data_IF_928932880126
#
_entry.id   IF_928932880126
#
_cell.length_a   1.000
_cell.length_b   1.000
_cell.length_c   1.000
_cell.angle_alpha   90.00
_cell.angle_beta   90.00
_cell.angle_gamma   90.00
#
_symmetry.space_group_name_H-M   'P 1'
#
loop_
_entity.id
_entity.type
_entity.pdbx_description
1 polymer ?
#
# COMPACT_ATOMS: atom_id res chain seq x y z
N UNK A 1 -15.33 46.05 71.46
CA UNK A 1 -14.99 45.55 69.90
C UNK A 1 -15.45 44.34 69.13
N UNK A 2 -16.11 44.17 68.14
CA UNK A 2 -16.29 43.37 67.70
C UNK A 2 -16.05 41.45 67.55
N UNK A 3 -16.62 41.18 67.81
CA UNK A 3 -17.81 40.32 67.32
C UNK A 3 -16.97 38.71 66.28
N UNK A 4 -16.78 37.63 66.85
CA UNK A 4 -18.13 36.79 66.67
C UNK A 4 -18.06 36.38 64.96
N UNK A 5 -18.61 35.25 64.83
CA UNK A 5 -18.12 33.80 65.18
C UNK A 5 -19.00 32.54 63.76
N UNK A 6 -18.25 31.42 63.88
CA UNK A 6 -18.77 30.08 62.87
C UNK A 6 -18.66 29.98 61.38
N UNK A 7 -18.46 28.94 60.98
CA UNK A 7 -18.66 27.60 60.18
C UNK A 7 -19.57 27.29 59.27
N UNK A 8 -18.97 27.39 58.02
CA UNK A 8 -19.35 25.72 57.27
C UNK A 8 -19.43 26.07 56.18
N UNK A 9 -19.24 24.56 55.16
CA UNK A 9 -18.40 24.47 53.44
C UNK A 9 -19.33 24.70 52.83
N UNK A 10 -18.85 24.21 51.58
CA UNK A 10 -18.60 24.75 50.52
C UNK A 10 -20.34 24.19 49.06
N UNK A 11 -20.62 25.52 48.73
CA UNK A 11 -21.60 25.22 47.22
C UNK A 11 -20.67 25.20 45.71
N UNK A 12 -21.21 24.10 45.21
CA UNK A 12 -20.68 23.40 44.13
C UNK A 12 -20.75 24.95 42.79
N UNK A 13 -19.64 25.01 42.21
CA UNK A 13 -20.01 25.85 40.63
C UNK A 13 -20.37 25.35 40.00
N UNK A 14 -21.56 26.41 39.28
CA UNK A 14 -22.47 25.81 37.99
C UNK A 14 -21.41 25.37 37.01
N UNK A 15 -21.99 24.41 36.31
CA UNK A 15 -21.35 23.89 35.20
C UNK A 15 -22.57 24.10 34.36
N UNK A 16 -22.06 25.26 33.70
CA UNK A 16 -22.60 25.80 31.94
C UNK A 16 -22.39 25.31 31.24
N UNK A 17 -23.11 24.10 30.83
CA UNK A 17 -23.14 23.28 29.46
C UNK A 17 -23.31 24.49 28.36
N UNK A 18 -22.51 24.27 27.63
CA UNK A 18 -22.24 24.94 26.04
C UNK A 18 -22.07 23.51 25.37
N UNK A 19 -23.66 24.01 24.46
CA UNK A 19 -23.94 23.11 23.91
C UNK A 19 -23.48 23.86 22.23
N UNK A 20 -22.46 23.53 22.11
CA UNK A 20 -21.45 23.56 20.78
C UNK A 20 -22.62 22.66 19.77
N UNK A 21 -23.89 23.09 18.90
CA UNK A 21 -24.29 22.61 17.52
C UNK A 21 -23.61 22.70 16.63
N UNK A 22 -22.29 22.43 16.52
CA UNK A 22 -21.53 22.09 15.01
C UNK A 22 -22.13 21.61 14.09
N UNK A 23 -22.83 22.39 12.97
CA UNK A 23 -23.31 21.99 12.02
C UNK A 23 -22.51 21.30 11.23
N UNK A 24 -22.32 19.74 11.58
CA UNK A 24 -21.57 19.02 10.75
C UNK A 24 -21.91 19.06 9.62
N UNK A 25 -20.91 19.88 8.63
CA UNK A 25 -21.36 18.84 7.06
C UNK A 25 -20.54 17.87 6.45
N UNK A 26 -21.49 17.01 6.65
CA UNK A 26 -21.03 15.40 6.38
C UNK A 26 -20.02 15.50 5.39
N UNK A 27 -18.80 15.80 5.58
CA UNK A 27 -17.92 15.34 4.47
C UNK A 27 -17.99 14.34 3.46
N UNK A 28 -18.61 14.20 2.81
CA UNK A 28 -18.77 12.82 1.54
C UNK A 28 -17.30 11.99 1.75
N UNK A 29 -17.89 10.56 2.29
CA UNK A 29 -17.29 9.69 2.11
C UNK A 29 -16.45 9.59 0.70
N UNK A 30 -14.87 9.61 0.83
CA UNK A 30 -14.28 9.51 -0.31
C UNK A 30 -14.17 8.54 -1.20
N UNK A 31 -14.89 8.73 -2.43
CA UNK A 31 -15.15 7.43 -3.51
C UNK A 31 -14.51 6.07 -3.50
N UNK A 32 -15.04 4.94 -3.14
CA UNK A 32 -14.38 3.22 -3.69
C UNK A 32 -13.76 3.67 -4.83
N UNK A 33 -12.67 2.47 -5.31
CA UNK A 33 -11.75 2.17 -6.78
C UNK A 33 -13.05 1.65 -6.92
N UNK A 34 -13.07 1.74 -8.62
CA UNK A 34 -13.65 0.47 -9.31
C UNK A 34 -12.99 -0.38 -9.04
N UNK A 35 -14.04 -1.39 -9.36
CA UNK A 35 -13.65 -2.95 -9.21
C UNK A 35 -13.81 -3.66 -10.64
N UNK A 36 -12.38 -4.51 -10.66
CA UNK A 36 -12.46 -5.18 -12.10
C UNK A 36 -11.74 -6.59 -12.20
N UNK A 37 -12.41 -7.78 -13.02
CA UNK A 37 -11.67 -9.11 -12.46
C UNK A 37 -10.72 -9.23 -13.75
N UNK A 38 -9.86 -9.75 -13.49
CA UNK A 38 -9.08 -10.00 -14.75
C UNK A 38 -8.95 -12.11 -14.57
N UNK A 39 -8.98 -12.82 -15.43
CA UNK A 39 -8.42 -14.17 -15.57
C UNK A 39 -7.77 -14.55 -15.67
N UNK A 40 -6.41 -15.22 -14.66
CA UNK A 40 -5.49 -15.43 -14.82
C UNK A 40 -5.19 -17.03 -15.95
N UNK A 41 -6.37 -17.43 -16.16
CA UNK A 41 -6.76 -18.47 -16.85
C UNK A 41 -6.44 -18.15 -18.52
N UNK A 42 -6.78 -16.57 -18.54
CA UNK A 42 -6.36 -15.92 -19.67
C UNK A 42 -4.41 -16.09 -20.29
N UNK A 43 -3.96 -15.99 -21.80
CA UNK A 43 -2.88 -15.63 -21.35
C UNK A 43 -2.38 -14.04 -21.13
N UNK A 44 -1.12 -14.03 -20.37
CA UNK A 44 -0.59 -13.02 -20.05
C UNK A 44 -0.89 -11.98 -20.92
N UNK A 45 -0.65 -11.75 -22.13
CA UNK A 45 -0.95 -10.62 -22.82
C UNK A 45 -2.32 -10.31 -23.33
N UNK A 46 -3.28 -10.77 -23.12
CA UNK A 46 -4.80 -10.91 -23.14
C UNK A 46 -5.10 -10.24 -21.65
N UNK A 47 -4.94 -10.46 -20.74
CA UNK A 47 -5.38 -10.26 -19.34
C UNK A 47 -6.23 -9.18 -19.38
N UNK A 48 -5.48 -8.05 -19.19
CA UNK A 48 -6.18 -6.93 -19.34
C UNK A 48 -6.75 -6.20 -20.51
N UNK A 49 -7.19 -6.42 -21.42
CA UNK A 49 -7.57 -6.22 -22.42
C UNK A 49 -9.40 -5.37 -22.24
N UNK A 50 -9.36 -6.50 -20.89
CA UNK A 50 -10.91 -6.31 -20.79
C UNK A 50 -10.85 -4.95 -19.54
N UNK A 51 -9.87 -4.84 -18.99
CA UNK A 51 -10.07 -3.85 -17.80
C UNK A 51 -10.32 -2.48 -18.91
N UNK A 52 -8.68 -2.38 -20.03
CA UNK A 52 -8.13 -1.68 -20.44
C UNK A 52 -9.43 -0.63 -21.30
N UNK A 53 -10.36 -1.68 -21.86
CA UNK A 53 -11.38 -0.91 -22.40
C UNK A 53 -12.11 0.01 -22.01
N UNK A 54 -12.23 0.04 -20.70
CA UNK A 54 -13.27 1.22 -19.83
C UNK A 54 -12.52 2.64 -19.37
N UNK A 55 -11.03 2.61 -20.23
CA UNK A 55 -10.30 4.05 -20.06
C UNK A 55 -10.04 4.91 -21.25
N UNK A 56 -9.96 6.12 -21.57
CA UNK A 56 -9.55 6.87 -22.02
C UNK A 56 -7.92 6.54 -22.43
N UNK A 57 -7.73 6.10 -23.48
CA UNK A 57 -6.38 5.27 -23.73
C UNK A 57 -5.22 6.86 -23.93
N UNK A 58 -6.10 7.73 -24.51
CA UNK A 58 -5.08 9.26 -24.12
C UNK A 58 -5.08 9.93 -22.92
N UNK A 59 -5.69 9.58 -22.10
CA UNK A 59 -5.39 10.09 -20.66
C UNK A 59 -4.52 8.92 -20.08
N UNK A 60 -4.58 7.46 -20.05
CA UNK A 60 -3.42 6.55 -19.44
C UNK A 60 -2.28 6.86 -20.77
N UNK A 61 -2.12 6.88 -21.60
CA UNK A 61 -0.49 7.60 -22.07
C UNK A 61 -0.36 8.83 -21.41
N UNK A 62 -1.06 10.09 -21.51
CA UNK A 62 -0.51 10.92 -21.05
C UNK A 62 -0.14 10.59 -19.88
N UNK A 63 -0.98 9.74 -19.11
CA UNK A 63 -0.22 9.80 -17.56
C UNK A 63 1.20 8.67 -17.38
N UNK A 64 1.30 7.37 -18.60
CA UNK A 64 2.52 7.12 -18.41
C UNK A 64 3.55 7.78 -18.78
N UNK A 65 3.71 8.80 -20.14
CA UNK A 65 4.78 9.90 -20.30
C UNK A 65 4.98 10.62 -19.14
N UNK A 66 3.93 11.36 -18.49
CA UNK A 66 4.24 12.03 -17.36
C UNK A 66 5.20 11.12 -16.11
N UNK A 67 5.01 10.21 -16.10
CA UNK A 67 5.84 9.39 -15.15
C UNK A 67 7.29 9.47 -15.69
N UNK A 68 7.36 8.72 -16.97
CA UNK A 68 8.82 8.57 -17.61
C UNK A 68 9.30 9.55 -17.42
N UNK A 69 8.64 11.32 -18.17
CA UNK A 69 9.51 12.19 -18.19
C UNK A 69 9.63 12.52 -16.73
N UNK A 70 8.91 12.85 -15.88
CA UNK A 70 9.24 12.80 -14.04
C UNK A 70 9.81 12.37 -13.65
N UNK A 71 10.28 10.78 -13.89
CA UNK A 71 10.91 9.84 -13.27
C UNK A 71 12.40 9.16 -13.30
N UNK A 72 11.95 9.03 -15.02
CA UNK A 72 12.85 7.91 -15.12
C UNK A 72 13.92 8.90 -15.84
N UNK A 73 15.52 8.93 -15.23
CA UNK A 73 16.69 10.18 -15.74
C UNK A 73 16.82 9.56 -17.33
N UNK A 74 17.18 10.37 -17.97
CA UNK A 74 17.83 10.23 -19.30
C UNK A 74 18.94 9.17 -19.35
N UNK A 75 19.23 8.69 -18.74
CA UNK A 75 20.65 7.68 -18.90
C UNK A 75 19.66 6.35 -19.10
N UNK A 76 18.94 6.83 -17.84
CA UNK A 76 17.95 4.98 -17.76
C UNK A 76 17.06 4.84 -19.49
N UNK A 77 16.42 5.81 -19.53
CA UNK A 77 15.26 6.18 -20.51
C UNK A 77 16.28 5.49 -22.31
N UNK A 78 17.39 5.97 -22.48
CA UNK A 78 18.53 5.76 -23.16
C UNK A 78 18.73 4.29 -23.23
N UNK A 79 19.56 3.91 -21.99
CA UNK A 79 20.18 2.79 -21.92
C UNK A 79 19.05 1.11 -22.21
N UNK A 80 17.59 1.87 -21.25
CA UNK A 80 16.31 0.52 -21.62
C UNK A 80 16.11 0.45 -22.85
N UNK A 81 15.95 1.58 -23.28
CA UNK A 81 15.53 2.05 -25.37
C UNK A 81 16.84 0.99 -25.92
N UNK A 82 17.63 0.63 -26.17
CA UNK A 82 18.87 -0.11 -26.45
C UNK A 82 19.12 -1.27 -26.37
N UNK A 83 18.43 -1.94 -24.37
CA UNK A 83 18.70 -3.04 -24.45
C UNK A 83 17.23 -3.86 -23.81
N UNK A 84 16.29 -3.16 -24.00
CA UNK A 84 15.34 -3.99 -23.43
C UNK A 84 14.56 -5.50 -24.09
N UNK A 85 14.88 -5.38 -25.23
CA UNK A 85 14.98 -6.88 -25.95
C UNK A 85 15.52 -7.88 -24.63
N UNK A 86 16.83 -7.55 -24.67
CA UNK A 86 17.74 -8.62 -24.17
C UNK A 86 17.72 -8.03 -22.51
N UNK A 87 17.19 -7.16 -21.74
CA UNK A 87 16.96 -7.47 -20.54
C UNK A 87 15.52 -8.19 -20.33
N UNK A 88 14.39 -8.46 -21.00
CA UNK A 88 13.24 -9.33 -21.14
C UNK A 88 13.89 -10.49 -20.78
N UNK A 89 14.58 -11.12 -21.50
CA UNK A 89 14.67 -12.46 -21.13
C UNK A 89 15.44 -12.94 -19.71
N UNK A 90 15.47 -11.76 -18.87
CA UNK A 90 15.88 -11.93 -17.57
C UNK A 90 14.78 -11.70 -16.42
N UNK A 91 13.42 -11.35 -17.37
CA UNK A 91 12.24 -10.79 -16.27
C UNK A 91 11.33 -12.14 -16.61
N UNK A 92 10.93 -12.27 -15.32
CA UNK A 92 9.52 -13.25 -15.37
C UNK A 92 8.28 -13.29 -15.78
N UNK A 93 8.00 -14.49 -16.65
CA UNK A 93 6.34 -14.66 -16.77
C UNK A 93 5.71 -14.45 -15.78
N UNK A 94 4.41 -14.18 -15.11
CA UNK A 94 3.86 -13.55 -16.25
C UNK A 94 4.02 -11.85 -16.69
N UNK A 95 4.75 -11.61 -15.65
CA UNK A 95 4.98 -10.09 -16.28
C UNK A 95 5.29 -9.54 -17.31
N UNK A 96 6.37 -10.00 -18.13
CA UNK A 96 6.48 -9.83 -19.44
C UNK A 96 5.34 -10.09 -20.43
N UNK A 97 4.86 -10.99 -20.49
CA UNK A 97 3.30 -11.40 -21.21
C UNK A 97 2.56 -10.23 -21.19
N UNK A 98 2.19 -9.69 -19.58
CA UNK A 98 1.02 -8.89 -19.41
C UNK A 98 1.64 -7.17 -19.67
N UNK A 99 2.05 -6.68 -19.65
CA UNK A 99 3.27 -5.53 -20.13
C UNK A 99 3.15 -5.74 -21.90
N UNK A 100 3.72 -6.68 -21.94
CA UNK A 100 3.51 -7.03 -23.82
C UNK A 100 1.97 -6.55 -23.84
N UNK A 101 1.11 -7.19 -23.93
CA UNK A 101 -0.28 -6.89 -24.22
C UNK A 101 -0.98 -5.72 -24.00
N UNK A 102 -0.25 -4.91 -22.70
CA UNK A 102 -0.78 -3.65 -22.43
C UNK A 102 -0.47 -2.71 -23.42
N UNK A 103 1.31 -2.85 -23.76
CA UNK A 103 1.91 -1.88 -24.96
C UNK A 103 1.46 -2.23 -26.39
N UNK A 104 0.93 -3.40 -26.71
CA UNK A 104 0.03 -3.73 -28.09
C UNK A 104 -1.08 -3.08 -28.20
N UNK A 105 -1.47 -2.92 -27.00
CA UNK A 105 -3.17 -2.33 -26.72
C UNK A 105 -3.20 -0.98 -27.26
N UNK A 106 -2.13 -0.19 -26.32
CA UNK A 106 -2.07 0.95 -26.38
C UNK A 106 -1.06 1.47 -26.97
N UNK A 107 -0.34 1.27 -28.20
CA UNK A 107 0.75 1.37 -29.36
C UNK A 107 1.51 2.15 -28.74
N UNK A 108 2.26 1.23 -26.99
CA UNK A 108 3.37 1.78 -26.78
C UNK A 108 4.87 1.50 -26.89
N UNK A 109 6.31 1.91 -26.63
CA UNK A 109 7.75 0.97 -26.97
C UNK A 109 7.25 0.15 -25.62
N UNK A 110 7.93 -1.45 -25.44
CA UNK A 110 8.26 -1.82 -24.67
C UNK A 110 8.97 -1.54 -23.55
N UNK A 111 10.09 -0.48 -23.90
CA UNK A 111 10.61 0.06 -23.01
C UNK A 111 9.77 1.22 -22.25
N UNK A 112 9.36 1.96 -22.85
CA UNK A 112 8.32 2.65 -21.93
C UNK A 112 7.40 1.43 -21.25
N UNK A 113 6.90 1.01 -21.49
CA UNK A 113 5.99 -0.13 -21.06
C UNK A 113 6.38 -0.41 -19.37
N UNK A 114 7.73 -0.81 -19.76
CA UNK A 114 8.24 -1.57 -18.83
C UNK A 114 9.12 -0.62 -17.60
N UNK A 115 9.38 0.87 -18.24
CA UNK A 115 9.91 1.92 -17.67
C UNK A 115 8.86 2.36 -16.60
N UNK A 116 7.58 2.59 -16.98
CA UNK A 116 6.64 3.16 -16.08
C UNK A 116 6.72 2.28 -14.91
N UNK A 117 6.65 0.84 -15.46
CA UNK A 117 6.43 -0.29 -14.51
C UNK A 117 7.67 -0.02 -13.20
N UNK A 118 8.74 0.08 -13.75
CA UNK A 118 9.75 0.44 -12.72
C UNK A 118 9.74 1.67 -12.14
N UNK A 119 9.42 2.77 -12.17
CA UNK A 119 9.47 4.46 -12.20
C UNK A 119 8.25 4.04 -10.86
N UNK A 120 7.21 3.30 -10.87
CA UNK A 120 6.05 3.01 -9.97
C UNK A 120 6.85 2.03 -8.56
N UNK A 121 8.23 1.59 -8.77
CA UNK A 121 8.31 1.03 -7.82
C UNK A 121 10.14 1.98 -6.99
N UNK A 122 9.52 3.18 -6.94
CA UNK A 122 10.26 3.91 -6.29
C UNK A 122 9.31 5.02 -6.12
N UNK A 123 9.87 5.84 -5.07
CA UNK A 123 9.85 7.12 -4.26
C UNK A 123 8.01 7.45 -3.77
N UNK A 124 7.57 5.96 -3.44
CA UNK A 124 6.53 5.62 -3.34
C UNK A 124 6.50 5.64 -0.97
N UNK A 125 5.81 6.55 -1.22
CA UNK A 125 5.48 6.99 0.80
C UNK A 125 4.30 6.39 0.94
N UNK A 126 4.50 5.57 2.05
CA UNK A 126 3.49 5.12 2.71
C UNK A 126 3.30 4.97 3.65
N UNK A 127 2.28 5.05 4.72
CA UNK A 127 2.10 4.26 5.31
C UNK A 127 1.23 2.56 6.15
N UNK A 128 1.86 1.99 6.63
CA UNK A 128 1.23 0.27 7.11
C UNK A 128 0.79 0.13 7.86
N UNK A 129 -0.19 0.08 8.38
CA UNK A 129 -0.49 -1.11 9.95
C UNK A 129 -1.31 -2.13 10.09
N UNK A 130 -1.03 -3.35 10.50
CA UNK A 130 -1.20 -4.04 11.12
C UNK A 130 -1.53 -4.57 12.47
N UNK A 131 -2.44 -4.48 13.00
CA UNK A 131 -3.07 -4.71 14.14
C UNK A 131 -4.16 -5.71 14.74
N UNK A 132 -3.92 -6.20 15.76
CA UNK A 132 -4.95 -7.34 16.38
C UNK A 132 -5.93 -7.03 16.89
N UNK A 133 -7.11 -7.08 17.42
CA UNK A 133 -8.64 -6.61 18.30
C UNK A 133 -8.04 -7.53 19.53
N UNK A 134 -8.83 -7.07 20.26
CA UNK A 134 -9.11 -8.09 21.46
C UNK A 134 -9.43 -9.59 21.75
N UNK A 135 -9.97 -9.80 20.59
CA UNK A 135 -10.42 -11.08 20.05
C UNK A 135 -9.49 -12.05 19.13
N UNK A 136 -8.29 -11.24 19.17
CA UNK A 136 -7.55 -12.18 18.37
C UNK A 136 -7.37 -11.97 16.49
N UNK A 137 -8.34 -10.96 16.52
CA UNK A 137 -8.49 -11.09 14.62
C UNK A 137 -7.46 -9.68 14.16
N UNK A 138 -7.20 -10.00 13.16
CA UNK A 138 -5.91 -9.40 12.57
C UNK A 138 -6.69 -8.36 11.54
N UNK A 139 -6.32 -7.10 11.18
CA UNK A 139 -6.64 -5.90 10.61
C UNK A 139 -5.35 -5.61 10.28
N UNK A 140 -5.31 -4.98 8.90
CA UNK A 140 -4.49 -4.13 8.26
C UNK A 140 -5.17 -3.15 7.41
N UNK A 141 -4.09 -1.90 7.66
CA UNK A 141 -4.65 -0.98 6.72
C UNK A 141 -3.20 0.22 6.20
N UNK A 142 -3.24 0.30 4.90
CA UNK A 142 -2.64 1.74 4.22
C UNK A 142 -2.91 2.56 3.89
N UNK A 143 -1.91 3.42 3.72
CA UNK A 143 -2.37 4.56 2.76
C UNK A 143 -0.89 4.98 1.86
N UNK A 144 -1.24 4.69 0.34
CA UNK A 144 -0.21 5.19 -0.52
C UNK A 144 -0.19 6.69 -0.98
N UNK A 145 0.90 7.23 -1.12
CA UNK A 145 1.42 8.63 -1.08
C UNK A 145 2.12 8.63 -2.56
N UNK A 146 1.96 9.25 -3.74
CA UNK A 146 2.47 9.47 -4.72
C UNK A 146 2.31 11.29 -4.83
N UNK A 147 3.71 11.93 -5.55
CA UNK A 147 3.71 12.86 -6.16
C UNK A 147 2.74 12.99 -7.23
N UNK A 148 2.42 11.90 -7.88
CA UNK A 148 1.12 12.32 -9.24
C UNK A 148 -0.16 12.19 -9.11
N UNK A 149 -0.33 12.73 -7.88
CA UNK A 149 -1.97 12.88 -7.61
C UNK A 149 -3.14 13.51 -8.80
N UNK A 150 -2.50 13.75 -9.50
CA UNK A 150 -3.67 14.11 -10.87
C UNK A 150 -3.97 13.54 -11.64
N UNK A 151 -2.57 12.06 -11.90
CA UNK A 151 -2.89 11.16 -12.64
C UNK A 151 -3.61 9.54 -12.15
N UNK A 152 -3.18 9.97 -10.92
CA UNK A 152 -3.01 7.91 -10.35
C UNK A 152 -4.00 7.43 -9.68
N UNK A 153 -4.51 8.96 -9.05
CA UNK A 153 -6.30 8.95 -8.78
C UNK A 153 -7.54 8.55 -8.95
N UNK A 154 -7.24 8.57 -10.55
CA UNK A 154 -8.39 8.23 -11.78
C UNK A 154 -7.87 7.15 -12.39
N UNK A 155 -6.68 6.58 -12.29
CA UNK A 155 -6.01 4.69 -12.81
C UNK A 155 -5.94 4.07 -11.65
N UNK A 156 -6.29 4.37 -10.37
CA UNK A 156 -6.64 3.43 -8.96
C UNK A 156 -8.01 2.76 -9.57
N UNK A 157 -6.97 1.05 -9.23
CA UNK A 157 -8.74 -0.02 -8.93
C UNK A 157 -8.38 -1.00 -8.01
N UNK A 158 -9.11 -2.09 -8.17
CA UNK A 158 -9.11 -3.01 -6.99
C UNK A 158 -9.69 -4.11 -8.30
N UNK A 159 -8.76 -4.82 -8.31
CA UNK A 159 -8.59 -5.88 -9.05
C UNK A 159 -9.03 -7.44 -8.63
N UNK A 160 -9.88 -8.10 -8.66
CA UNK A 160 -10.04 -9.41 -8.62
C UNK A 160 -8.84 -10.61 -9.64
N UNK A 161 -7.95 -11.31 -9.15
CA UNK A 161 -7.60 -12.19 -10.08
C UNK A 161 -8.37 -13.47 -9.97
N UNK A 162 -8.49 -13.55 -11.06
CA UNK A 162 -9.47 -15.41 -10.59
C UNK A 162 -8.76 -16.31 -11.78
N UNK A 163 -9.22 -17.46 -10.55
CA UNK A 163 -8.32 -18.45 -11.47
C UNK A 163 -9.89 -19.65 -11.42
N UNK A 164 -10.10 -20.58 -12.67
CA UNK A 164 -11.19 -21.04 -12.88
C UNK A 164 -12.29 -20.79 -12.42
N UNK A 165 -12.80 -19.44 -12.31
CA UNK A 165 -13.56 -18.71 -12.13
C UNK A 165 -13.80 -18.02 -10.97
N UNK A 166 -12.85 -18.66 -9.76
CA UNK A 166 -13.08 -18.06 -8.05
C UNK A 166 -12.00 -17.64 -7.82
N UNK A 167 -11.87 -15.88 -7.01
CA UNK A 167 -10.81 -15.31 -6.73
C UNK A 167 -9.77 -15.67 -6.04
N UNK A 168 -8.53 -15.87 -6.98
CA UNK A 168 -7.46 -16.36 -6.02
C UNK A 168 -6.64 -15.28 -4.84
N UNK A 169 -6.67 -13.76 -5.63
CA UNK A 169 -6.66 -12.95 -4.85
C UNK A 169 -7.08 -12.05 -5.07
N UNK A 170 -7.09 -10.48 -4.54
CA UNK A 170 -7.46 -9.12 -5.07
C UNK A 170 -6.01 -8.17 -4.66
N UNK A 171 -5.89 -7.46 -5.41
CA UNK A 171 -4.91 -6.16 -5.58
C UNK A 171 -5.46 -4.87 -5.53
N UNK A 172 -5.00 -4.14 -4.89
CA UNK A 172 -5.15 -2.31 -5.72
C UNK A 172 -3.96 -1.94 -5.98
N UNK A 173 -4.36 -1.64 -7.62
CA UNK A 173 -3.03 -0.94 -8.88
C UNK A 173 -3.71 0.00 -9.80
N UNK A 174 -2.84 0.45 -10.18
CA UNK A 174 -3.25 1.34 -11.29
C UNK A 174 -3.44 0.77 -13.06
N UNK A 175 -4.05 1.11 -13.39
CA UNK A 175 -3.97 0.87 -15.02
C UNK A 175 -3.05 0.93 -15.48
N UNK A 176 -2.45 -0.15 -16.50
CA UNK A 176 -1.03 0.18 -16.77
C UNK A 176 0.30 -0.38 -16.19
N UNK A 177 -0.18 -0.86 -14.85
CA UNK A 177 0.90 -1.14 -13.52
C UNK A 177 0.46 -2.44 -13.47
N UNK A 178 1.57 -3.74 -13.51
CA UNK A 178 1.41 -4.59 -13.26
C UNK A 178 1.71 -5.64 -12.06
N UNK A 179 2.03 -5.05 -11.11
CA UNK A 179 2.88 -5.14 -10.13
C UNK A 179 1.44 -4.57 -8.79
N UNK A 180 1.28 -5.46 -7.65
CA UNK A 180 0.49 -5.17 -6.55
C UNK A 180 1.46 -4.19 -5.37
N UNK A 181 1.39 -3.37 -4.86
CA UNK A 181 1.83 -2.72 -3.69
C UNK A 181 0.83 -3.22 -2.55
N UNK A 182 -0.47 -3.47 -2.80
CA UNK A 182 -1.16 -3.75 -1.82
C UNK A 182 -2.39 -5.29 -1.88
N UNK A 183 -2.55 -6.05 -1.50
CA UNK A 183 -3.34 -6.97 -1.70
C UNK A 183 -3.64 -7.76 -0.48
N UNK A 184 -4.31 -8.91 -0.84
CA UNK A 184 -5.07 -9.76 -0.13
C UNK A 184 -4.82 -10.95 -0.53
N UNK A 185 -5.03 -12.51 -0.36
CA UNK A 185 -5.21 -13.63 -0.29
C UNK A 185 -6.39 -14.06 0.70
N UNK A 186 -7.59 -14.15 -0.10
CA UNK A 186 -8.76 -14.46 0.93
C UNK A 186 -8.21 -15.47 1.96
N UNK A 187 -8.43 -15.69 3.21
CA UNK A 187 -8.75 -16.91 4.47
C UNK A 187 -6.78 -16.91 4.57
N UNK A 188 -6.69 -16.69 3.80
CA UNK A 188 -4.85 -16.65 3.98
C UNK A 188 -3.95 -15.23 5.03
N UNK A 189 -3.71 -14.55 4.09
CA UNK A 189 -3.33 -13.12 4.17
C UNK A 189 -3.08 -12.04 3.57
N UNK A 190 -2.64 -10.77 3.89
CA UNK A 190 -3.10 -9.63 3.51
C UNK A 190 -1.41 -9.10 3.68
N UNK A 191 -0.91 -7.96 2.17
CA UNK A 191 0.29 -7.70 2.29
C UNK A 191 0.02 -6.01 1.50
N UNK A 192 0.63 -4.87 2.35
CA UNK A 192 1.26 -4.13 1.87
C UNK A 192 2.65 -4.16 1.39
N UNK A 193 3.30 -3.13 0.62
CA UNK A 193 4.74 -2.52 0.52
C UNK A 193 5.22 -1.62 0.75
N UNK A 194 5.96 -1.13 1.57
CA UNK A 194 6.55 0.31 1.99
C UNK A 194 7.66 0.62 1.54
N UNK A 195 8.31 1.31 0.69
CA UNK A 195 9.57 1.83 0.05
C UNK A 195 10.99 2.17 0.48
N UNK A 196 11.80 1.22 0.92
CA UNK A 196 12.49 1.25 2.08
C UNK A 196 13.79 2.34 1.02
N UNK A 197 13.92 3.23 0.65
CA UNK A 197 14.59 4.29 0.37
C UNK A 197 16.44 3.66 0.82
N UNK A 198 17.65 3.57 0.20
CA UNK A 198 18.73 3.69 0.03
C UNK A 198 19.64 4.11 -0.77
N UNK A 199 19.19 5.08 -1.55
CA UNK A 199 19.73 5.86 -3.29
C UNK A 199 20.66 4.81 -4.14
N UNK A 200 20.52 5.39 -5.06
CA UNK A 200 21.05 4.92 -6.25
C UNK A 200 20.04 3.37 -7.11
N UNK A 201 18.58 4.01 -7.10
CA UNK A 201 17.69 2.50 -7.24
C UNK A 201 17.79 2.42 -8.47
N UNK A 202 18.13 3.14 -9.25
CA UNK A 202 17.77 2.50 -10.92
C UNK A 202 19.61 2.09 -11.43
N UNK A 203 20.70 2.40 -10.66
CA UNK A 203 21.65 1.48 -10.94
C UNK A 203 21.75 0.25 -10.30
N UNK A 204 21.66 -0.12 -8.82
CA UNK A 204 21.33 -0.94 -8.23
C UNK A 204 19.89 -2.16 -9.05
N UNK A 205 18.91 -1.65 -9.62
CA UNK A 205 17.66 -1.68 -10.01
C UNK A 205 18.03 -2.96 -11.23
N UNK A 206 18.56 -1.86 -12.09
CA UNK A 206 18.83 -2.53 -13.43
C UNK A 206 20.31 -3.50 -13.07
N UNK A 207 21.22 -3.79 -12.41
CA UNK A 207 21.96 -4.94 -12.44
C UNK A 207 21.13 -6.31 -12.02
N UNK A 208 20.67 -5.69 -10.74
CA UNK A 208 19.70 -6.90 -9.65
C UNK A 208 18.69 -7.21 -11.34
N UNK A 209 17.75 -6.76 -11.98
CA UNK A 209 16.93 -7.53 -13.05
C UNK A 209 17.83 -8.42 -13.74
N UNK A 210 18.99 -8.12 -14.31
CA UNK A 210 20.01 -9.15 -15.14
C UNK A 210 20.52 -9.93 -14.26
N UNK A 211 20.75 -9.87 -13.22
CA UNK A 211 20.76 -11.29 -12.04
C UNK A 211 19.72 -11.93 -11.76
N UNK A 212 17.83 -11.44 -12.38
CA UNK A 212 17.24 -12.16 -12.47
C UNK A 212 16.44 -11.91 -10.96
N UNK A 213 16.90 -11.04 -10.24
CA UNK A 213 15.78 -10.50 -9.08
C UNK A 213 14.89 -9.72 -9.90
N UNK A 214 13.75 -9.48 -9.23
CA UNK A 214 12.21 -8.88 -9.60
C UNK A 214 12.16 -7.57 -8.64
N UNK A 215 10.95 -7.15 -9.32
CA UNK A 215 10.48 -6.13 -8.35
C UNK A 215 10.02 -6.12 -7.31
N UNK A 216 9.84 -5.68 -6.41
CA UNK A 216 9.14 -5.50 -4.79
C UNK A 216 7.62 -6.00 -5.12
N UNK A 217 6.85 -5.07 -5.86
CA UNK A 217 5.69 -5.14 -5.93
C UNK A 217 5.25 -6.65 -6.77
N UNK A 218 6.03 -6.63 -7.51
CA UNK A 218 5.84 -8.28 -8.56
C UNK A 218 6.00 -9.42 -7.58
N UNK A 219 7.08 -9.51 -6.40
CA UNK A 219 6.89 -10.19 -5.36
C UNK A 219 5.96 -10.18 -5.16
N UNK A 220 5.11 -9.41 -4.60
CA UNK A 220 3.81 -9.05 -3.78
C UNK A 220 2.93 -9.70 -4.59
N UNK A 221 2.69 -9.81 -5.94
CA UNK A 221 1.59 -10.14 -6.43
C UNK A 221 1.98 -11.72 -6.79
N UNK A 222 3.08 -12.37 -6.34
CA UNK A 222 3.51 -13.34 -6.93
C UNK A 222 3.28 -14.14 -5.36
N UNK A 223 3.55 -13.48 -4.94
CA UNK A 223 3.34 -14.64 -3.41
C UNK A 223 1.48 -14.55 -2.97
N UNK A 224 0.90 -13.39 -3.41
CA UNK A 224 -0.47 -13.45 -3.59
C UNK A 224 -1.17 -14.28 -4.18
N UNK A 225 -0.63 -15.15 -5.27
CA UNK A 225 -0.82 -16.13 -6.23
C UNK A 225 -0.90 -17.45 -5.66
N UNK A 226 0.95 -17.74 -4.97
CA UNK A 226 1.18 -18.99 -5.15
C UNK A 226 1.46 -19.56 -3.51
N UNK A 227 1.69 -18.70 -2.74
CA UNK A 227 1.87 -19.02 -0.98
C UNK A 227 0.25 -19.52 -0.48
N UNK A 228 0.47 -20.30 -0.30
CA UNK A 228 -0.54 -21.24 0.93
C UNK A 228 -0.98 -20.87 1.90
N UNK A 229 -0.37 -19.78 2.90
CA UNK A 229 -0.82 -19.12 4.11
C UNK A 229 0.38 -17.82 4.70
N UNK A 230 -0.38 -17.60 5.87
CA UNK A 230 0.52 -16.09 6.64
C UNK A 230 2.12 -17.03 6.38
N UNK A 231 2.80 -17.90 6.94
CA UNK A 231 4.00 -18.20 7.36
C UNK A 231 5.14 -18.39 5.66
N UNK A 232 3.83 -19.49 4.77
CA UNK A 232 4.70 -19.58 3.43
C UNK A 232 5.12 -18.26 3.13
N UNK A 233 4.29 -16.78 3.07
CA UNK A 233 3.99 -16.02 2.55
C UNK A 233 5.10 -14.96 3.12
N UNK A 234 4.86 -14.88 4.72
CA UNK A 234 6.27 -14.30 5.29
C UNK A 234 7.58 -15.05 4.76
N UNK A 235 8.08 -16.01 4.55
CA UNK A 235 8.82 -16.78 3.84
C UNK A 235 9.63 -16.57 2.85
N UNK A 236 8.45 -16.45 1.65
CA UNK A 236 8.78 -15.84 0.30
C UNK A 236 9.38 -14.51 0.44
N UNK A 237 8.52 -13.91 0.74
CA UNK A 237 8.40 -11.70 1.12
C UNK A 237 9.81 -11.67 1.77
N UNK A 238 10.49 -12.56 2.67
CA UNK A 238 11.71 -12.17 3.39
C UNK A 238 12.84 -12.90 2.67
N UNK A 239 12.65 -13.58 2.20
CA UNK A 239 13.89 -14.87 1.36
C UNK A 239 13.74 -14.47 -0.46
N UNK A 240 13.37 -14.05 -1.29
CA UNK A 240 13.43 -13.71 -2.27
C UNK A 240 13.90 -12.65 -2.85
N UNK A 241 15.13 -12.73 -3.58
CA UNK A 241 16.11 -11.78 -4.14
C UNK A 241 15.24 -10.72 -4.94
N UNK A 242 15.39 -9.58 -4.10
CA UNK A 242 15.10 -7.94 -4.94
C UNK A 242 15.91 -7.03 -5.54
N UNK A 243 15.01 -6.47 -6.30
CA UNK A 243 16.28 -5.54 -7.48
C UNK A 243 16.01 -4.33 -6.39
N UNK A 244 15.67 -3.62 -5.35
CA UNK A 244 15.66 -2.63 -4.07
C UNK A 244 15.01 -3.28 -2.95
N UNK A 245 15.24 -2.37 -1.99
CA UNK A 245 14.99 -2.52 -0.45
C UNK A 245 13.06 -1.95 -0.20
N UNK A 246 12.89 -2.79 0.88
CA UNK A 246 11.64 -2.90 1.02
C UNK A 246 10.76 -2.83 2.72
N UNK A 247 10.16 -2.31 2.96
CA UNK A 247 9.68 -3.28 4.33
C UNK A 247 8.04 -4.01 3.67
N UNK A 248 7.78 -4.99 3.62
CA UNK A 248 6.52 -5.58 3.63
C UNK A 248 6.22 -5.88 4.43
N UNK A 249 4.58 -5.71 5.06
CA UNK A 249 3.49 -5.49 6.28
C UNK A 249 2.67 -6.93 5.82
N UNK A 250 2.83 -7.90 6.57
CA UNK A 250 1.84 -8.77 6.16
C UNK A 250 1.00 -9.32 7.80
N UNK A 251 -0.41 -9.37 7.15
CA UNK A 251 -1.44 -9.90 8.30
C UNK A 251 -1.94 -11.01 7.86
N UNK A 252 -2.09 -11.85 8.40
CA UNK A 252 -2.51 -13.64 8.52
C UNK A 252 -4.20 -13.36 8.95
N UNK A 253 -4.70 -14.66 9.03
CA UNK A 253 -5.67 -14.74 10.03
C UNK A 253 -6.11 -15.61 11.37
N UNK A 254 -4.78 -15.79 11.98
CA UNK A 254 -4.86 -16.41 13.34
C UNK A 254 -4.31 -15.22 14.43
N UNK A 255 -4.40 -15.36 15.35
CA UNK A 255 -3.63 -14.55 16.28
C UNK A 255 -2.10 -14.31 16.11
N UNK A 256 -1.61 -13.30 16.99
CA UNK A 256 -0.15 -13.07 16.21
C UNK A 256 -0.04 -12.89 14.80
N UNK A 257 -0.65 -13.24 14.26
CA UNK A 257 0.07 -13.24 12.42
C UNK A 257 -0.29 -12.18 12.00
N UNK A 258 0.66 -10.95 12.50
CA UNK A 258 0.64 -10.04 11.84
C UNK A 258 2.61 -9.28 11.91
N UNK A 259 3.41 -8.68 10.96
CA UNK A 259 5.00 -8.67 11.04
C UNK A 259 4.90 -7.28 10.13
N UNK A 260 6.33 -6.90 10.16
CA UNK A 260 7.08 -6.01 9.40
C UNK A 260 8.28 -6.45 8.97
N UNK A 261 8.70 -6.87 7.28
CA UNK A 261 9.48 -7.25 7.34
C UNK A 261 10.62 -5.78 6.66
N UNK A 262 11.45 -6.07 7.17
CA UNK A 262 12.40 -5.33 6.77
C UNK A 262 13.36 -5.60 5.78
N UNK A 263 13.50 -5.66 4.25
CA UNK A 263 14.10 -5.99 3.22
C UNK A 263 15.37 -5.54 2.56
N UNK A 264 16.79 -5.65 2.82
CA UNK A 264 17.44 -5.63 1.68
C UNK A 264 16.82 -6.20 0.58
N UNK A 265 17.71 -5.88 -0.45
CA UNK A 265 17.90 -7.06 -1.71
C UNK A 265 18.21 -8.58 -1.59
N UNK A 266 19.43 -8.99 -0.64
CA UNK A 266 19.81 -10.41 -0.89
C UNK A 266 19.27 -11.22 0.63
N UNK A 267 18.26 -10.45 1.46
CA UNK A 267 17.75 -10.84 2.47
C UNK A 267 16.97 -10.20 3.44
N UNK A 268 16.47 -10.12 4.41
CA UNK A 268 16.04 -9.54 5.78
C UNK A 268 16.84 -9.04 6.53
N UNK A 269 16.79 -7.43 7.24
CA UNK A 269 17.69 -7.09 7.45
C UNK A 269 16.72 -7.30 8.97
N UNK A 270 15.23 -7.47 9.07
CA UNK A 270 14.93 -7.35 10.20
C UNK A 270 13.44 -7.57 10.18
N UNK A 271 13.45 -9.06 10.91
CA UNK A 271 11.35 -8.91 11.07
C UNK A 271 10.93 -8.66 12.26
N UNK A 272 9.97 -8.29 12.68
CA UNK A 272 9.25 -7.44 13.35
C UNK A 272 7.74 -7.75 13.72
N UNK A 273 7.41 -9.25 14.53
CA UNK A 273 6.18 -9.48 14.62
C UNK A 273 5.48 -8.91 15.47
N UNK A 274 3.84 -8.81 15.32
CA UNK A 274 3.01 -8.50 16.41
C UNK A 274 3.47 -9.35 17.81
N UNK A 275 3.47 -8.52 19.15
CA UNK A 275 4.07 -9.24 20.22
C UNK A 275 2.66 -8.84 21.44
N UNK A 276 1.55 -8.95 21.21
CA UNK A 276 0.62 -8.66 22.24
C UNK A 276 0.48 -9.05 23.92
N UNK A 277 1.80 -10.19 23.98
CA UNK A 277 1.83 -10.94 25.05
C UNK A 277 2.37 -9.62 25.94
N UNK A 278 3.08 -8.60 25.37
CA UNK A 278 4.44 -7.58 25.81
C UNK A 278 3.74 -6.51 25.38
N UNK A 279 2.16 -6.18 24.88
CA UNK A 279 1.35 -4.77 25.12
C UNK A 279 1.69 -4.66 23.62
N UNK A 280 2.24 -4.77 22.56
CA UNK A 280 2.11 -5.17 21.09
C UNK A 280 1.38 -5.12 20.15
N UNK A 281 0.34 -4.80 20.11
CA UNK A 281 -0.76 -5.03 19.37
C UNK A 281 -1.25 -4.75 18.00
N UNK A 282 0.10 -3.63 17.80
CA UNK A 282 0.33 -3.44 16.55
C UNK A 282 1.83 -3.06 16.22
N UNK A 283 1.69 -3.14 14.87
CA UNK A 283 2.86 -2.90 14.27
C UNK A 283 2.66 -1.28 13.09
N UNK A 284 3.25 -0.29 13.16
CA UNK A 284 3.14 0.59 12.32
C UNK A 284 4.09 1.00 11.49
N UNK A 285 4.65 0.81 10.05
CA UNK A 285 5.60 1.44 9.19
C UNK A 285 5.54 2.43 8.18
N UNK A 286 6.67 3.33 8.30
CA UNK A 286 6.62 4.41 6.79
C UNK A 286 7.42 3.85 5.99
N UNK A 287 8.26 4.80 6.08
CA UNK A 287 9.47 4.27 4.77
C UNK A 287 10.95 4.04 6.18
N UNK A 288 11.11 4.50 7.22
CA UNK A 288 12.46 4.29 7.92
C UNK A 288 12.80 3.13 8.73
N UNK A 289 13.49 2.93 9.04
CA UNK A 289 14.16 1.35 9.64
C UNK A 289 12.86 1.97 11.41
N UNK A 290 12.40 0.79 11.59
CA UNK A 290 11.94 0.98 13.40
C UNK A 290 12.75 1.06 14.30
N UNK A 291 14.02 0.85 14.30
CA UNK A 291 15.13 0.83 15.56
C UNK A 291 15.69 2.19 15.36
N UNK A 292 15.30 3.01 14.00
CA UNK A 292 15.96 4.40 14.08
C UNK A 292 14.29 5.33 14.10
N UNK A 293 15.01 6.67 14.92
CA UNK A 293 13.94 7.72 15.10
C UNK A 293 13.41 8.00 13.51
N UNK A 294 12.12 8.32 13.06
CA UNK A 294 11.67 8.95 12.18
C UNK A 294 12.21 10.46 11.96
N UNK A 295 12.64 10.87 10.62
CA UNK A 295 13.41 12.20 10.40
C UNK A 295 12.35 12.91 10.74
N UNK A 296 12.43 14.02 11.49
CA UNK A 296 11.31 15.06 12.12
C UNK A 296 10.37 15.57 10.62
N UNK A 297 11.22 15.69 9.59
CA UNK A 297 10.51 16.07 8.44
C UNK A 297 9.40 15.45 7.67
N UNK A 298 9.17 13.99 8.30
CA UNK A 298 8.35 12.55 7.98
C UNK A 298 7.81 12.14 8.99
N UNK A 299 7.70 12.79 10.14
CA UNK A 299 6.84 11.72 11.21
C UNK A 299 5.92 11.19 11.14
N UNK A 300 5.50 10.54 9.87
CA UNK A 300 3.87 9.89 10.21
C UNK A 300 3.86 9.04 11.26
N UNK A 301 4.48 8.23 11.28
CA UNK A 301 5.12 7.23 12.65
C UNK A 301 4.27 7.93 13.92
N UNK A 302 5.15 8.69 14.34
CA UNK A 302 4.23 9.22 15.66
C UNK A 302 2.86 9.20 15.81
N UNK A 303 2.16 9.94 14.37
CA UNK A 303 1.16 10.19 14.71
C UNK A 303 0.28 9.25 14.26
N UNK A 304 0.56 8.43 13.32
CA UNK A 304 -0.56 6.77 13.42
C UNK A 304 0.03 5.82 14.76
N UNK A 305 0.83 5.73 15.55
CA UNK A 305 0.94 5.37 16.98
C UNK A 305 0.44 6.14 18.06
N UNK A 306 0.05 7.34 18.04
CA UNK A 306 -0.48 8.27 19.14
C UNK A 306 -2.14 7.96 18.81
N UNK A 307 -2.29 8.24 17.47
CA UNK A 307 -3.98 7.75 16.93
C UNK A 307 -4.26 6.24 17.35
N UNK A 308 -3.35 5.00 17.08
CA UNK A 308 -3.61 3.93 17.57
C UNK A 308 -3.94 4.13 19.08
N UNK A 309 -3.36 4.54 19.78
CA UNK A 309 -3.61 4.84 21.13
C UNK A 309 -4.65 5.16 22.05
N UNK A 310 -4.93 6.08 21.27
CA UNK A 310 -6.04 6.83 21.65
C UNK A 310 -7.20 6.07 21.11
N UNK A 311 -7.15 5.34 19.98
CA UNK A 311 -8.34 4.39 19.76
C UNK A 311 -8.00 3.38 20.61
N UNK A 312 -7.32 2.56 20.87
CA UNK A 312 -7.44 1.55 21.94
C UNK A 312 -7.65 -0.31 21.39
N UNK A 313 -7.07 -1.15 21.74
CA UNK A 313 -6.88 -2.59 21.30
C UNK A 313 -8.37 -2.73 20.87
N UNK A 314 -9.19 -2.38 22.26
CA UNK A 314 -11.03 -2.68 22.34
C UNK A 314 -11.75 -2.24 21.51
N UNK A 315 -11.88 -0.81 20.41
CA UNK A 315 -12.18 -0.28 19.40
C UNK A 315 -11.64 -0.40 18.52
N UNK A 316 -10.66 -1.39 18.18
CA UNK A 316 -9.83 -1.62 16.85
C UNK A 316 -11.07 -2.05 15.39
N UNK A 317 -11.09 -1.51 14.52
CA UNK A 317 -11.95 -2.13 13.44
C UNK A 317 -11.53 -1.64 12.15
N UNK A 318 -11.70 -1.88 11.34
CA UNK A 318 -11.20 -1.38 9.61
C UNK A 318 -11.57 0.04 9.56
N UNK A 319 -13.07 0.28 9.46
CA UNK A 319 -13.22 1.80 9.92
C UNK A 319 -12.35 2.40 10.71
N UNK A 320 -11.73 1.99 11.80
CA UNK A 320 -11.32 2.84 13.27
C UNK A 320 -9.49 2.86 12.13
N UNK A 321 -9.05 1.69 11.54
CA UNK A 321 -8.09 1.93 10.90
C UNK A 321 -8.10 2.87 10.01
N UNK A 322 -8.90 2.84 9.06
CA UNK A 322 -9.73 4.37 8.03
C UNK A 322 -9.49 5.50 8.41
N UNK A 323 -9.73 5.42 9.90
CA UNK A 323 -10.12 7.21 10.45
C UNK A 323 -8.74 7.40 10.76
N UNK A 324 -7.53 6.75 11.22
CA UNK A 324 -6.38 6.77 12.00
C UNK A 324 -5.85 7.40 10.68
N UNK A 325 -5.62 6.48 9.34
CA UNK A 325 -4.73 6.75 8.29
C UNK A 325 -5.67 7.89 7.57
N UNK A 326 -6.49 8.56 7.98
CA UNK A 326 -6.94 10.12 7.91
C UNK A 326 -6.61 10.97 8.73
N UNK A 327 -5.57 10.56 9.89
CA UNK A 327 -5.22 11.85 10.73
C UNK A 327 -3.63 12.54 9.66
N UNK A 328 -3.78 13.90 9.56
CA UNK A 328 -2.83 14.55 9.31
C UNK A 328 -1.28 14.12 10.42
N UNK A 329 -0.05 13.73 9.91
CA UNK A 329 0.44 14.09 8.67
C UNK A 329 0.37 12.20 7.83
N UNK A 330 -0.49 11.48 8.30
CA UNK A 330 -0.47 10.34 8.05
C UNK A 330 -1.27 9.99 6.89
N UNK A 331 -2.27 11.03 6.84
CA UNK A 331 -2.85 11.33 5.59
C UNK A 331 -2.30 12.83 5.25
N UNK A 332 -2.27 13.09 3.93
CA UNK A 332 -1.13 14.04 3.24
C UNK A 332 -1.52 14.30 2.06
N UNK A 333 -1.05 15.56 1.36
CA UNK A 333 -1.50 16.12 0.00
C UNK A 333 -1.44 14.87 -1.08
N UNK A 334 0.17 14.11 -1.14
CA UNK A 334 0.32 13.03 -1.96
C UNK A 334 -0.32 11.68 -1.70
N UNK A 335 -1.79 11.61 -0.47
CA UNK A 335 -2.10 10.30 -0.47
C UNK A 335 -3.61 9.98 -1.80
N UNK A 336 -2.87 8.99 -2.40
CA UNK A 336 -3.52 8.59 -3.65
C UNK A 336 -4.55 7.35 -3.52
N UNK A 337 -4.62 7.17 -2.47
CA UNK A 337 -5.49 6.17 -2.16
C UNK A 337 -5.38 5.28 -0.56
N UNK A 338 -6.44 4.91 0.66
CA UNK A 338 -6.29 4.53 1.29
C UNK A 338 -7.19 2.73 1.42
N UNK A 339 -6.43 1.80 1.46
CA UNK A 339 -7.00 0.19 1.47
C UNK A 339 -7.27 -0.43 3.20
N UNK A 340 -8.71 -1.05 3.63
CA UNK A 340 -8.50 -1.26 5.28
C UNK A 340 -8.70 -2.74 4.43
N UNK A 341 -8.51 -3.68 5.02
CA UNK A 341 -8.37 -5.54 4.86
C UNK A 341 -7.91 -6.05 5.90
N UNK A 342 -8.89 -7.60 6.03
CA UNK A 342 -8.61 -8.37 6.93
C UNK A 342 -8.32 -9.97 5.94
N UNK A 343 -7.70 -10.77 5.83
CA UNK A 343 -7.89 -11.99 5.17
C UNK A 343 -8.70 -12.70 5.75
N UNK A 344 -9.15 -12.80 6.88
CA UNK A 344 -10.15 -13.43 7.95
C UNK A 344 -11.42 -12.85 7.38
N UNK A 345 -11.63 -12.01 6.42
CA UNK A 345 -12.59 -11.27 5.96
C UNK A 345 -12.88 -10.79 5.17
N UNK A 346 -12.26 -11.13 3.89
CA UNK A 346 -11.84 -10.78 2.57
C UNK A 346 -13.14 -9.61 1.80
N UNK A 347 -14.09 -10.10 2.36
CA UNK A 347 -14.93 -9.41 1.63
C UNK A 347 -15.70 -7.97 2.51
N UNK A 348 -14.51 -7.30 2.75
CA UNK A 348 -14.37 -6.06 3.69
C UNK A 348 -13.20 -5.97 3.21
N UNK A 349 -12.39 -6.29 1.73
CA UNK A 349 -11.64 -5.16 1.66
C UNK A 349 -12.16 -3.65 0.74
N UNK A 350 -11.51 -3.05 0.81
CA UNK A 350 -12.37 -1.66 0.48
C UNK A 350 -10.90 -0.73 0.46
N UNK A 351 -10.83 -0.05 -1.11
CA UNK A 351 -9.98 0.75 -1.73
C UNK A 351 -10.81 2.12 -1.51
N UNK A 352 -9.90 3.37 -0.84
CA UNK A 352 -10.92 4.61 -1.29
C UNK A 352 -9.88 5.31 -1.65
N UNK A 353 -10.27 6.02 -2.73
CA UNK A 353 -9.34 7.38 -3.23
C UNK A 353 -9.58 8.63 -2.83
N UNK A 354 -7.88 8.74 -2.67
CA UNK A 354 -7.86 10.01 -1.30
C UNK A 354 -7.78 11.62 -2.23
N UNK A 355 -8.02 12.72 -1.73
CA UNK A 355 -8.10 14.23 -2.59
C UNK A 355 -8.32 13.57 -4.02
N UNK A 356 -9.42 13.57 -4.22
CA UNK A 356 -9.93 13.27 -5.78
C UNK A 356 -10.15 14.65 -6.04
N UNK A 357 -9.77 15.14 -7.22
CA UNK A 357 -9.73 16.48 -8.19
C UNK A 357 -11.06 16.39 -7.84
N UNK A 358 -11.85 17.43 -7.27
CA UNK A 358 -13.42 18.05 -7.90
C UNK A 358 -13.69 17.88 -9.35
N UNK A 359 -14.69 17.06 -9.66
CA UNK A 359 -15.01 17.36 -10.65
C UNK A 359 -15.20 18.33 -11.73
#
# INVERSE_FOLDING_TARGET
MRTADREARPGLPSLLLLLLAGAGLSAASPPAAPRFNVSLDSVPELRWLPVLRHYDLDLVRAAMAQVIGDRVPKWVHVLIGKVVLELERFLPQPFTGEIRGMCDFMNLSLADCLLVNLAYESSVFCTSIVAQDSRGHIYHGRNLDYPFGNVLRKLTVDVQFLKNGQIAFTGTTFIGYVGLWTGQSPHKFTVSGDERDKGWWWENAIAALFRRHIPVSWLIRATLSESENFEAAVGKLAKTPLIADVYYIVGGTSPREGVVITRNRDGPADIWPLDPLNGAWFRVETNYDHWKPAPKEDDRRTSAIKALNATGQANLSLEALFQILSVVPVYNNFTIYTTVMSAGSPDKYMTRIRNPSRK
#
